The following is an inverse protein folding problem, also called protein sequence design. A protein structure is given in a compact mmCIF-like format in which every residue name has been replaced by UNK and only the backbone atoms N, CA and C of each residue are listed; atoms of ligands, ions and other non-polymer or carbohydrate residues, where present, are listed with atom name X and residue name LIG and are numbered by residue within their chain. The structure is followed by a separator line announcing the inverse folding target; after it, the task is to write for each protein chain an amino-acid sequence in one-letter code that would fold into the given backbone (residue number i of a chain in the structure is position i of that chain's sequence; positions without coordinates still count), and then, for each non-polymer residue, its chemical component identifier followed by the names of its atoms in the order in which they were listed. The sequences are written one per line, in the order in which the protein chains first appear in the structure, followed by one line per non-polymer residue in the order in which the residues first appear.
data_IF_217281528131
#
_entry.id   IF_217281528131
#
_cell.length_a   1.000
_cell.length_b   1.000
_cell.length_c   1.000
_cell.angle_alpha   90.00
_cell.angle_beta   90.00
_cell.angle_gamma   90.00
#
_symmetry.space_group_name_H-M   'P 1'
#
loop_
_entity.id
_entity.type
_entity.pdbx_description
1 polymer ?
#
# COMPACT_ATOMS: atom_id res chain seq x y z
N UNK A 1 -12.01 -31.52 -21.62
CA UNK A 1 -12.52 -30.17 -21.63
C UNK A 1 -11.15 -29.71 -21.45
N UNK A 2 -10.92 -28.53 -22.42
CA UNK A 2 -9.75 -27.85 -22.03
C UNK A 2 -9.52 -26.76 -21.01
N UNK A 3 -8.97 -26.89 -19.43
CA UNK A 3 -8.81 -26.13 -18.66
C UNK A 3 -8.56 -24.82 -19.47
N UNK A 4 -9.85 -23.92 -18.97
CA UNK A 4 -9.07 -22.74 -19.50
C UNK A 4 -8.23 -21.53 -18.47
N UNK A 5 -7.01 -21.66 -18.97
CA UNK A 5 -5.91 -20.60 -18.13
C UNK A 5 -6.25 -19.45 -18.23
N UNK A 6 -7.08 -19.55 -16.80
CA UNK A 6 -6.92 -18.22 -16.40
C UNK A 6 -5.94 -17.15 -15.83
N UNK A 7 -5.33 -16.58 -16.84
CA UNK A 7 -3.88 -15.75 -16.73
C UNK A 7 -4.37 -14.94 -15.49
N UNK A 8 -4.12 -14.53 -14.76
CA UNK A 8 -3.88 -13.30 -13.62
C UNK A 8 -2.65 -12.95 -13.82
N UNK A 9 -2.74 -11.04 -13.63
CA UNK A 9 -2.09 -10.33 -12.95
C UNK A 9 -2.29 -10.05 -11.45
N UNK A 10 -0.87 -9.89 -10.87
CA UNK A 10 -1.56 -9.05 -9.40
C UNK A 10 -0.48 -8.13 -9.30
N UNK A 11 -1.23 -6.66 -8.93
CA UNK A 11 -0.08 -5.72 -8.87
C UNK A 11 0.25 -6.06 -6.90
N UNK A 12 1.02 -5.40 -6.72
CA UNK A 12 1.73 -4.91 -5.26
C UNK A 12 2.16 -4.03 -5.32
N UNK A 13 1.70 -2.91 -4.05
CA UNK A 13 2.60 -1.43 -4.17
C UNK A 13 3.32 -1.63 -2.56
N UNK A 14 4.57 -2.03 -2.37
CA UNK A 14 5.48 -1.89 -1.41
C UNK A 14 5.61 -0.50 -1.18
N UNK A 15 5.69 -0.83 0.31
CA UNK A 15 5.48 0.72 1.03
C UNK A 15 6.69 0.85 2.09
N UNK A 16 7.14 1.80 2.31
CA UNK A 16 8.26 1.90 3.58
C UNK A 16 7.18 2.31 4.57
N UNK A 17 7.41 1.86 5.75
CA UNK A 17 6.98 1.92 7.18
C UNK A 17 7.31 1.85 8.30
N UNK A 18 7.38 2.88 8.80
CA UNK A 18 7.97 3.12 10.77
C UNK A 18 7.03 2.56 11.45
N UNK A 19 7.42 2.04 12.35
CA UNK A 19 6.44 2.07 13.96
C UNK A 19 7.18 2.49 14.85
N UNK A 20 6.45 3.64 15.95
CA UNK A 20 6.91 4.07 17.09
C UNK A 20 6.16 3.73 17.96
N UNK A 21 6.43 3.07 19.16
CA UNK A 21 5.43 3.68 20.79
C UNK A 21 5.73 4.82 21.31
N UNK A 22 4.35 5.45 21.25
CA UNK A 22 3.91 6.18 22.05
C UNK A 22 3.02 6.17 23.12
N UNK A 23 3.76 6.00 24.59
CA UNK A 23 3.00 5.73 25.59
C UNK A 23 2.25 4.11 25.18
N UNK A 24 0.97 3.91 25.41
CA UNK A 24 0.52 2.96 25.16
C UNK A 24 0.09 2.08 24.36
N UNK A 25 0.15 3.46 23.37
CA UNK A 25 0.07 2.70 21.72
C UNK A 25 1.21 2.58 20.69
N UNK A 26 1.07 2.17 19.71
CA UNK A 26 2.19 2.36 18.38
C UNK A 26 1.54 2.60 17.22
N UNK A 27 2.48 3.81 17.43
CA UNK A 27 1.93 4.71 15.97
C UNK A 27 2.71 3.83 14.47
N UNK A 28 2.19 3.67 13.42
CA UNK A 28 2.79 3.45 12.04
C UNK A 28 2.73 4.87 11.28
N UNK A 29 3.84 5.01 10.40
CA UNK A 29 3.42 6.22 9.26
C UNK A 29 4.24 5.50 8.07
N UNK A 30 3.82 5.98 7.18
CA UNK A 30 4.20 5.84 5.94
C UNK A 30 4.51 7.20 5.23
N UNK A 31 5.87 8.03 5.78
CA UNK A 31 6.11 9.05 5.55
C UNK A 31 5.79 9.44 3.89
N UNK A 32 6.27 8.97 2.30
CA UNK A 32 5.89 9.36 1.47
C UNK A 32 4.56 9.85 1.15
N UNK A 33 3.73 9.04 1.60
CA UNK A 33 2.31 9.21 1.47
C UNK A 33 1.40 10.23 2.26
N UNK A 34 2.25 10.22 3.50
CA UNK A 34 1.51 11.03 4.76
C UNK A 34 0.78 10.40 5.22
N UNK A 35 0.41 9.18 5.65
CA UNK A 35 -0.64 8.34 5.74
C UNK A 35 0.27 8.11 7.57
N UNK A 36 -0.27 7.67 8.04
CA UNK A 36 -0.63 7.63 9.20
C UNK A 36 -1.68 6.67 10.17
N UNK A 37 -0.99 5.70 11.03
CA UNK A 37 -2.39 4.51 11.65
C UNK A 37 -1.76 4.12 13.11
N UNK A 38 -2.80 3.55 13.76
CA UNK A 38 -1.87 3.02 15.58
C UNK A 38 -2.81 1.70 15.74
N UNK A 39 -2.12 1.32 16.29
CA UNK A 39 -2.42 -0.09 17.23
C UNK A 39 -1.90 -0.16 18.53
N UNK A 40 -2.53 -0.77 19.38
CA UNK A 40 -2.45 -1.30 20.93
C UNK A 40 -1.20 -2.13 20.97
N UNK A 41 -0.67 -2.86 19.82
CA UNK A 41 0.13 -3.55 19.62
C UNK A 41 0.85 -3.61 18.25
N UNK A 42 2.28 -3.50 18.27
CA UNK A 42 3.25 -3.18 16.73
C UNK A 42 2.74 -3.85 15.83
N UNK A 43 2.13 -4.69 16.03
CA UNK A 43 1.60 -5.95 14.59
C UNK A 43 0.00 -5.33 14.51
N UNK A 44 -0.60 -4.93 14.96
CA UNK A 44 -2.31 -4.11 15.43
C UNK A 44 -1.73 -2.95 14.10
N UNK A 45 -0.66 -2.09 14.67
CA UNK A 45 -0.13 -0.87 14.01
C UNK A 45 -0.09 -1.34 12.36
N UNK A 46 0.95 -2.22 12.26
CA UNK A 46 1.34 -2.21 11.02
C UNK A 46 0.25 -3.29 10.28
N UNK A 47 -0.87 -3.26 10.71
CA UNK A 47 -1.85 -4.19 9.73
C UNK A 47 -3.30 -2.60 9.76
N UNK A 48 -3.38 -2.18 10.60
CA UNK A 48 -3.83 -0.85 10.27
C UNK A 48 -2.79 -0.44 9.20
N UNK A 49 -2.02 0.24 9.04
CA UNK A 49 -1.38 1.18 7.88
C UNK A 49 -1.77 0.69 6.55
N UNK A 50 -1.44 -0.74 6.86
CA UNK A 50 -1.74 -1.83 5.76
C UNK A 50 -2.74 -1.54 4.96
N UNK A 51 -4.03 -1.14 5.82
CA UNK A 51 -5.18 -1.21 5.54
C UNK A 51 -5.62 0.11 4.86
N UNK A 52 -4.90 1.06 5.90
CA UNK A 52 -4.78 2.65 5.55
C UNK A 52 -4.24 2.62 4.23
N UNK A 53 -3.02 2.11 3.37
CA UNK A 53 -2.65 2.46 2.20
C UNK A 53 -3.58 1.60 1.37
N UNK A 54 -3.91 0.50 1.20
CA UNK A 54 -4.60 -0.15 0.71
C UNK A 54 -5.88 0.73 0.13
N UNK A 55 -6.87 1.41 1.37
CA UNK A 55 -7.69 2.41 1.45
C UNK A 55 -7.25 3.54 0.82
N UNK A 56 -6.50 3.91 0.44
CA UNK A 56 -5.85 5.58 -0.32
C UNK A 56 -5.59 5.19 -1.38
N UNK A 57 -4.62 3.53 -2.13
CA UNK A 57 -4.92 3.46 -3.08
C UNK A 57 -5.91 3.18 -4.01
N UNK A 58 -6.78 2.52 -3.35
CA UNK A 58 -8.03 1.90 -3.81
C UNK A 58 -8.97 3.30 -4.10
N UNK A 59 -9.16 4.32 -3.12
CA UNK A 59 -9.61 5.79 -3.86
C UNK A 59 -9.35 6.52 -4.58
N UNK A 60 -7.54 6.50 -4.58
CA UNK A 60 -6.91 7.19 -5.99
C UNK A 60 -7.84 6.56 -7.36
N UNK A 61 -7.80 5.27 -7.13
CA UNK A 61 -8.01 4.72 -8.58
C UNK A 61 -9.35 4.71 -8.65
N UNK A 62 -10.36 4.76 -8.02
CA UNK A 62 -11.62 5.21 -8.30
C UNK A 62 -11.74 6.44 -8.60
N UNK A 63 -11.30 7.42 -8.12
CA UNK A 63 -11.35 9.06 -8.78
C UNK A 63 -10.42 9.25 -9.62
N UNK A 64 -9.64 8.28 -10.16
CA UNK A 64 -8.85 8.95 -11.37
C UNK A 64 -7.43 9.61 -11.09
N UNK A 65 -6.95 10.17 -10.00
CA UNK A 65 -6.19 10.67 -9.16
C UNK A 65 -4.81 10.22 -8.84
N UNK A 66 -5.01 8.78 -8.57
CA UNK A 66 -3.54 8.11 -8.35
C UNK A 66 -2.07 9.03 -9.11
N UNK A 67 -2.11 9.20 -10.49
CA UNK A 67 -0.78 9.68 -10.72
C UNK A 67 -0.76 11.05 -10.57
N UNK A 68 -2.06 12.11 -10.41
CA UNK A 68 -2.04 13.43 -9.90
C UNK A 68 -0.85 13.00 -8.07
N UNK A 69 -2.07 12.41 -7.82
CA UNK A 69 -1.26 12.07 -5.83
C UNK A 69 0.10 11.73 -5.87
N UNK A 70 0.83 11.30 -6.79
CA UNK A 70 2.21 10.46 -6.95
C UNK A 70 2.88 12.08 -7.18
N UNK A 71 2.23 12.18 -8.29
CA UNK A 71 3.70 14.13 -8.58
C UNK A 71 3.54 14.67 -7.47
N UNK A 72 2.38 14.94 -7.09
CA UNK A 72 2.10 16.10 -5.75
C UNK A 72 2.92 15.69 -4.45
N UNK A 73 2.84 14.02 -4.37
CA UNK A 73 3.73 13.93 -3.35
C UNK A 73 5.17 14.09 -3.76
N UNK A 74 5.69 14.01 -4.85
CA UNK A 74 6.64 14.04 -4.85
C UNK A 74 7.62 13.08 -5.84
N UNK A 75 6.92 11.90 -5.94
CA UNK A 75 7.18 10.60 -6.80
C UNK A 75 8.03 11.07 -8.19
N UNK A 76 8.71 10.60 -8.53
CA UNK A 76 9.40 10.73 -9.98
C UNK A 76 9.32 9.28 -10.78
N UNK A 77 9.03 8.99 -11.84
CA UNK A 77 9.25 7.49 -12.70
C UNK A 77 10.68 7.77 -13.13
N UNK A 78 11.30 6.83 -12.55
CA UNK A 78 12.85 6.25 -12.93
C UNK A 78 12.91 5.08 -13.57
N UNK A 79 13.97 4.46 -13.97
CA UNK A 79 14.48 3.94 -15.00
C UNK A 79 15.15 2.86 -14.42
N UNK A 80 15.70 3.40 -13.12
CA UNK A 80 16.39 2.74 -12.05
C UNK A 80 16.10 2.80 -10.61
N UNK A 81 15.93 1.81 -9.81
CA UNK A 81 15.31 1.95 -8.76
C UNK A 81 16.54 1.85 -7.58
N UNK A 82 16.98 3.07 -6.98
CA UNK A 82 17.82 3.24 -6.68
C UNK A 82 17.20 3.14 -4.89
N UNK A 83 17.02 2.08 -4.07
CA UNK A 83 16.71 2.46 -2.29
C UNK A 83 17.75 3.16 -1.97
N UNK A 84 19.18 3.48 -2.49
CA UNK A 84 20.17 3.50 -1.06
C UNK A 84 20.59 2.46 0.28
N UNK A 85 20.99 3.35 0.87
CA UNK A 85 21.38 2.74 2.27
C UNK A 85 20.10 3.27 3.13
N UNK A 86 19.19 3.78 2.42
CA UNK A 86 17.43 4.49 2.94
C UNK A 86 16.82 3.79 4.12
N UNK A 87 17.70 2.73 4.16
CA UNK A 87 16.39 1.20 4.63
C UNK A 87 16.88 1.58 5.93
N UNK A 88 17.87 1.94 6.96
CA UNK A 88 18.47 1.62 8.31
C UNK A 88 17.42 2.52 8.94
N UNK A 89 16.64 3.36 8.36
CA UNK A 89 15.59 4.18 9.68
C UNK A 89 14.32 3.41 9.36
N UNK A 90 14.29 2.37 8.57
CA UNK A 90 12.75 1.55 8.16
C UNK A 90 12.61 0.27 9.10
N UNK A 91 11.53 0.30 9.81
CA UNK A 91 11.11 -0.75 10.07
C UNK A 91 10.70 -1.76 9.87
N UNK A 92 9.86 -1.71 8.66
CA UNK A 92 10.02 -2.54 7.39
C UNK A 92 9.03 -2.21 5.81
N UNK A 93 9.36 -2.93 5.07
CA UNK A 93 8.32 -2.61 3.66
C UNK A 93 6.94 -3.71 3.74
N UNK A 94 5.76 -2.53 3.89
CA UNK A 94 4.71 -3.36 3.40
C UNK A 94 4.11 -3.42 1.98
N UNK A 95 3.72 -4.89 1.88
CA UNK A 95 3.41 -4.95 0.72
C UNK A 95 1.57 -5.07 0.86
N UNK A 96 1.20 -3.86 -0.35
CA UNK A 96 -0.11 -3.71 0.03
C UNK A 96 -0.82 -4.12 -1.25
N UNK A 97 -1.28 -4.91 -1.64
CA UNK A 97 -2.22 -5.56 -2.60
C UNK A 97 -3.00 -4.34 -3.31
N UNK A 98 -3.18 -4.36 -4.55
CA UNK A 98 -4.02 -3.35 -5.64
C UNK A 98 -5.31 -4.15 -6.07
N UNK A 99 -6.81 -4.05 -5.62
CA UNK A 99 -7.30 -4.93 -6.04
C UNK A 99 -7.81 -4.26 -7.72
N UNK A 100 -6.91 -4.66 -8.42
CA UNK A 100 -6.63 -4.71 -9.99
C UNK A 100 -7.09 -6.10 -10.33
N UNK A 101 -7.32 -6.63 -10.88
CA UNK A 101 -7.22 -8.17 -11.64
C UNK A 101 -7.76 -8.08 -13.30
N UNK A 102 -7.67 -9.02 -13.67
CA UNK A 102 -7.65 -9.16 -15.21
C UNK A 102 -8.99 -10.29 -15.61
N UNK A 103 -9.83 -10.24 -16.02
CA UNK A 103 -11.06 -11.03 -16.44
C UNK A 103 -12.27 -10.68 -15.51
N UNK A 104 -13.37 -11.23 -15.60
CA UNK A 104 -15.02 -11.22 -15.47
C UNK A 104 -14.84 -11.15 -14.03
N UNK A 105 -14.67 -10.21 -13.14
CA UNK A 105 -14.96 -10.23 -11.39
C UNK A 105 -15.97 -9.89 -11.36
N UNK A 106 -17.10 -11.34 -10.60
CA UNK A 106 -18.45 -10.87 -10.71
C UNK A 106 -18.09 -9.86 -9.38
N UNK A 107 -18.42 -8.72 -9.85
CA UNK A 107 -18.46 -7.02 -8.30
C UNK A 107 -19.10 -8.24 -6.95
N UNK A 108 -18.70 -8.67 -6.37
CA UNK A 108 -19.82 -9.21 -5.19
C UNK A 108 -18.69 -7.72 -3.51
N UNK A 109 -19.67 -6.76 -3.78
CA UNK A 109 -19.64 -5.68 -2.99
C UNK A 109 -21.17 -5.92 -2.31
N UNK A 110 -21.64 -6.81 -1.61
CA UNK A 110 -23.14 -6.93 -1.33
C UNK A 110 -23.26 -6.32 -0.31
N UNK A 111 -23.51 -5.46 0.00
CA UNK A 111 -24.45 -4.70 1.01
C UNK A 111 -25.60 -5.27 1.19
#
# INVERSE_FOLDING_TARGET
MRKKHREAIKLMFSAPVRVKQDGKWFISSCHPLDIYSQGATRQEAIRNIEEALKFFIESCLERGTLEQVFRESGFKVTHEIDIGEAIDDLDLMVNVPLPMVTGNVSQTYAN
#
